data_IF_970758175143
#
_entry.id   IF_970758175143
#
_cell.length_a   1.000
_cell.length_b   1.000
_cell.length_c   1.000
_cell.angle_alpha   90.00
_cell.angle_beta   90.00
_cell.angle_gamma   90.00
#
_symmetry.space_group_name_H-M   'P 1'
#
loop_
_entity.id
_entity.type
_entity.pdbx_description
1 polymer ?
#
# COMPACT_ATOMS: atom_id res chain seq x y z
N UNK A 1 3.76 -25.78 -19.18
CA UNK A 1 2.54 -24.95 -18.76
C UNK A 1 2.15 -24.15 -17.61
N UNK A 2 2.23 -24.92 -16.31
CA UNK A 2 2.63 -24.63 -15.12
C UNK A 2 4.03 -23.99 -14.79
N UNK A 3 5.14 -23.78 -15.22
CA UNK A 3 6.01 -22.69 -15.48
C UNK A 3 5.62 -21.37 -15.85
N UNK A 4 4.75 -21.29 -17.06
CA UNK A 4 4.43 -20.08 -17.11
C UNK A 4 3.61 -19.44 -16.29
N UNK A 5 2.66 -20.49 -15.38
CA UNK A 5 1.40 -19.34 -14.42
C UNK A 5 2.06 -18.83 -13.71
N UNK A 6 2.97 -20.11 -13.30
CA UNK A 6 4.22 -19.39 -11.93
C UNK A 6 4.68 -17.80 -12.01
N UNK A 7 5.53 -18.08 -13.53
CA UNK A 7 5.97 -16.69 -14.07
C UNK A 7 5.23 -15.34 -14.02
N UNK A 8 3.82 -15.86 -14.70
CA UNK A 8 3.02 -14.70 -14.55
C UNK A 8 2.29 -14.55 -12.85
N UNK A 9 2.11 -15.40 -11.94
CA UNK A 9 2.01 -14.77 -10.47
C UNK A 9 3.11 -14.22 -9.92
N UNK A 10 4.03 -14.75 -10.16
CA UNK A 10 5.29 -13.71 -9.66
C UNK A 10 5.46 -12.63 -9.89
N UNK A 11 5.58 -12.16 -11.30
CA UNK A 11 5.22 -10.98 -12.14
C UNK A 11 3.82 -10.17 -11.36
N UNK A 12 3.16 -10.61 -11.37
CA UNK A 12 1.88 -9.85 -10.71
C UNK A 12 2.18 -9.77 -9.42
N UNK A 13 2.64 -10.43 -8.66
CA UNK A 13 3.02 -10.58 -7.10
C UNK A 13 4.34 -8.97 -7.39
N UNK A 14 4.99 -8.71 -7.74
CA UNK A 14 5.97 -7.80 -8.09
C UNK A 14 5.81 -6.61 -8.56
N UNK A 15 4.58 -6.50 -9.90
CA UNK A 15 3.67 -5.28 -9.89
C UNK A 15 3.08 -5.21 -8.75
N UNK A 16 2.43 -5.72 -7.53
CA UNK A 16 1.67 -4.90 -6.45
C UNK A 16 3.02 -4.25 -5.61
N UNK A 17 3.96 -5.23 -5.41
CA UNK A 17 5.17 -4.82 -4.67
C UNK A 17 5.65 -3.37 -4.40
N UNK A 18 5.61 -2.87 -6.33
CA UNK A 18 5.84 -1.58 -7.19
C UNK A 18 5.05 -0.95 -6.79
N UNK A 19 3.89 -1.15 -6.69
CA UNK A 19 2.80 -0.48 -6.91
C UNK A 19 2.69 0.16 -5.40
N UNK A 20 2.08 -0.53 -4.34
CA UNK A 20 2.37 0.01 -2.63
C UNK A 20 3.82 0.60 -2.85
N UNK A 21 5.06 0.02 -2.94
CA UNK A 21 6.30 0.81 -2.67
C UNK A 21 6.02 2.26 -2.74
N UNK A 22 5.35 2.59 -3.97
CA UNK A 22 5.62 4.21 -4.76
C UNK A 22 4.22 5.01 -4.17
N UNK A 23 3.23 4.16 -3.74
CA UNK A 23 2.07 4.85 -2.99
C UNK A 23 3.10 5.25 -1.36
N UNK A 24 3.51 4.12 -0.55
CA UNK A 24 4.33 4.64 0.40
C UNK A 24 5.05 5.78 0.36
N UNK A 25 6.26 5.66 -0.50
CA UNK A 25 7.27 6.58 -0.81
C UNK A 25 6.95 8.22 -1.30
N UNK A 26 5.46 8.34 -1.93
CA UNK A 26 4.60 9.78 -2.09
C UNK A 26 4.08 9.91 -0.91
N UNK A 27 3.24 9.17 -0.19
CA UNK A 27 2.74 9.49 0.93
C UNK A 27 3.31 9.69 1.98
N UNK A 28 4.95 9.10 2.50
CA UNK A 28 5.69 9.46 3.71
C UNK A 28 6.49 10.72 3.26
N UNK A 29 6.49 11.04 2.03
CA UNK A 29 7.12 12.37 1.22
C UNK A 29 6.47 13.18 1.81
N UNK A 30 5.24 13.53 1.09
CA UNK A 30 4.43 14.83 1.46
C UNK A 30 4.04 14.86 2.98
N UNK A 31 4.08 13.60 3.93
CA UNK A 31 3.67 13.81 5.19
C UNK A 31 4.46 14.23 5.98
N UNK A 32 6.30 14.08 5.81
CA UNK A 32 7.46 14.37 6.05
C UNK A 32 7.65 15.94 5.66
N UNK A 33 7.50 16.25 4.16
CA UNK A 33 7.07 17.70 4.07
C UNK A 33 6.31 18.82 4.99
N UNK A 34 4.89 18.24 5.30
CA UNK A 34 3.57 18.68 5.92
C UNK A 34 4.54 19.22 7.10
N UNK A 35 4.91 17.88 7.70
CA UNK A 35 5.88 18.18 9.30
C UNK A 35 6.88 19.17 9.57
N UNK A 36 7.46 18.71 8.52
CA UNK A 36 8.69 19.93 8.67
C UNK A 36 8.19 21.29 7.85
N UNK A 37 7.45 21.51 7.11
CA UNK A 37 6.68 23.02 7.16
C UNK A 37 5.46 23.58 7.91
N UNK A 38 5.54 22.31 8.93
CA UNK A 38 4.29 22.80 9.77
C UNK A 38 2.87 23.28 9.49
N UNK A 39 2.74 22.47 8.45
CA UNK A 39 1.30 22.29 7.26
C UNK A 39 0.80 21.37 7.91
N UNK A 40 -0.56 21.82 7.45
CA UNK A 40 -1.53 20.77 7.39
C UNK A 40 -1.65 19.63 6.45
N UNK A 41 -1.96 18.08 6.70
CA UNK A 41 -1.25 17.10 5.40
C UNK A 41 -2.16 17.18 5.20
N UNK A 42 -3.80 16.92 5.45
CA UNK A 42 -5.13 16.82 4.61
C UNK A 42 -4.90 17.52 3.99
N UNK A 43 -4.58 17.69 2.89
CA UNK A 43 -4.94 17.97 1.55
C UNK A 43 -5.51 17.36 0.47
N UNK A 44 -6.40 17.79 0.05
CA UNK A 44 -7.37 17.89 -1.18
C UNK A 44 -6.34 16.54 -2.08
N UNK A 45 -5.25 16.68 -2.37
CA UNK A 45 -3.92 15.53 -3.11
C UNK A 45 -4.02 14.24 -1.94
N UNK A 46 -3.73 14.32 -0.69
CA UNK A 46 -3.67 13.23 0.25
C UNK A 46 -4.78 12.65 0.36
N UNK A 47 -6.04 13.53 0.68
CA UNK A 47 -7.10 12.30 0.60
C UNK A 47 -7.42 11.70 -0.57
N UNK A 48 -7.02 11.96 -1.86
CA UNK A 48 -7.51 11.59 -2.82
C UNK A 48 -6.03 10.65 -3.19
N UNK A 49 -4.96 10.41 -2.59
CA UNK A 49 -4.06 9.57 -2.67
C UNK A 49 -4.14 8.42 -1.99
N UNK A 50 -4.37 8.69 -0.75
CA UNK A 50 -5.08 8.18 0.23
C UNK A 50 -6.09 6.91 -0.61
N UNK A 51 -7.18 7.19 -0.69
CA UNK A 51 -8.42 7.03 -1.36
C UNK A 51 -7.74 5.74 -2.19
N UNK A 52 -6.96 6.17 -2.81
CA UNK A 52 -6.69 5.75 -4.47
C UNK A 52 -6.01 4.44 -3.52
N UNK A 53 -5.01 4.48 -2.52
CA UNK A 53 -4.33 3.49 -2.49
C UNK A 53 -5.51 2.32 -1.68
N UNK A 54 -6.23 3.00 -0.61
CA UNK A 54 -7.49 1.96 -0.71
C UNK A 54 -7.99 1.33 -1.92
N UNK A 55 -8.43 2.35 -2.79
CA UNK A 55 -9.07 1.52 -3.63
C UNK A 55 -8.27 0.34 -4.32
N UNK A 56 -6.85 0.16 -3.94
CA UNK A 56 -6.30 -0.73 -4.85
C UNK A 56 -6.38 -1.87 -3.92
N UNK A 57 -6.36 -2.02 -3.00
CA UNK A 57 -6.48 -3.22 -1.59
C UNK A 57 -8.14 -3.69 -1.95
N UNK A 58 -9.10 -2.89 -2.20
CA UNK A 58 -10.52 -3.39 -2.20
C UNK A 58 -10.35 -4.16 -3.91
N UNK A 59 -10.26 -3.58 -4.94
CA UNK A 59 -10.92 -3.87 -5.95
C UNK A 59 -9.92 -5.22 -6.35
N UNK A 60 -8.58 -5.39 -6.01
CA UNK A 60 -7.73 -6.61 -5.96
C UNK A 60 -7.70 -6.96 -5.07
N UNK A 61 -8.71 -7.57 -3.81
CA UNK A 61 -8.41 -8.42 -2.55
C UNK A 61 -8.22 -9.13 -2.34
N UNK A 62 -8.00 -10.18 -3.76
CA UNK A 62 -8.06 -12.04 -3.54
C UNK A 62 -6.25 -11.97 -4.02
N UNK A 63 -6.03 -11.46 -4.91
CA UNK A 63 -4.96 -11.27 -4.96
C UNK A 63 -3.91 -10.92 -4.26
N UNK A 64 -4.27 -9.23 -3.20
CA UNK A 64 -3.12 -8.94 -2.14
C UNK A 64 -3.20 -9.43 -1.05
N UNK A 65 -4.50 -10.53 -0.78
CA UNK A 65 -4.52 -11.23 0.44
C UNK A 65 -3.53 -12.61 0.24
N UNK A 66 -3.25 -12.99 -0.93
CA UNK A 66 -2.33 -13.79 -0.93
C UNK A 66 -1.10 -13.69 -0.43
N UNK A 67 -1.00 -12.11 -0.65
CA UNK A 67 0.76 -11.49 -0.68
C UNK A 67 0.62 -10.62 0.84
N UNK A 68 -0.34 -10.90 1.40
CA UNK A 68 -0.39 -9.99 2.90
C UNK A 68 0.83 -9.78 3.65
N UNK A 69 0.82 -11.68 3.96
CA UNK A 69 2.42 -11.70 4.91
C UNK A 69 3.95 -11.18 4.29
N UNK A 70 3.91 -10.95 2.65
CA UNK A 70 5.29 -10.24 2.51
C UNK A 70 4.77 -9.06 2.22
N UNK A 71 3.45 -8.09 2.02
CA UNK A 71 3.41 -7.34 2.67
C UNK A 71 3.21 -6.37 3.67
N UNK A 72 3.50 -6.86 5.03
CA UNK A 72 3.36 -6.97 5.96
C UNK A 72 4.91 -6.99 6.44
N UNK A 73 5.51 -8.11 5.71
CA UNK A 73 6.87 -8.14 6.25
C UNK A 73 7.69 -7.19 5.43
N UNK A 74 7.58 -6.61 4.24
CA UNK A 74 8.17 -5.55 3.39
C UNK A 74 8.38 -3.92 3.72
N UNK A 75 6.55 -4.24 3.27
CA UNK A 75 6.35 -2.55 2.87
C UNK A 75 5.13 -1.98 4.09
N UNK A 76 4.57 -2.67 4.67
CA UNK A 76 3.50 -1.77 5.92
C UNK A 76 4.14 -2.60 7.16
N UNK A 77 5.45 -2.56 7.24
CA UNK A 77 5.64 -2.36 8.78
C UNK A 77 5.79 -1.58 10.28
N UNK A 78 5.90 -1.93 11.06
CA UNK A 78 5.79 -0.87 12.30
C UNK A 78 6.35 0.73 12.29
N UNK A 79 7.27 0.76 11.57
CA UNK A 79 8.17 1.70 11.30
C UNK A 79 7.40 2.79 10.17
N UNK A 80 6.82 2.17 9.37
CA UNK A 80 5.78 3.02 8.44
C UNK A 80 4.81 4.26 9.02
N UNK A 81 4.23 5.08 9.01
CA UNK A 81 3.76 6.40 9.40
C UNK A 81 1.97 5.62 9.25
N UNK A 82 1.69 6.18 10.87
CA UNK A 82 0.71 4.99 11.05
C UNK A 82 -0.99 5.39 10.13
N UNK A 83 -0.76 6.93 9.72
CA UNK A 83 -1.74 7.02 8.76
C UNK A 83 -1.72 6.18 7.43
N UNK A 84 -0.47 6.08 7.16
CA UNK A 84 -0.52 5.05 5.84
C UNK A 84 -0.76 3.30 5.88
N UNK A 85 -0.49 2.88 7.57
CA UNK A 85 -0.06 1.49 7.78
C UNK A 85 -1.50 1.60 8.41
N UNK A 86 -2.50 2.20 8.90
CA UNK A 86 -3.60 1.65 9.23
C UNK A 86 -4.52 1.46 7.86
N UNK A 87 -4.44 2.21 6.42
CA UNK A 87 -5.05 1.81 5.52
C UNK A 87 -4.87 0.56 5.74
N UNK A 88 -3.71 -0.50 5.66
CA UNK A 88 -3.72 -1.54 5.23
C UNK A 88 -4.57 -2.35 6.46
N UNK A 89 -3.81 -2.06 7.51
CA UNK A 89 -4.72 -2.70 8.67
C UNK A 89 -6.65 -2.98 8.51
N UNK A 90 -6.79 -1.79 8.04
CA UNK A 90 -7.77 -1.45 7.45
C UNK A 90 -8.55 -2.75 6.68
N UNK A 91 -7.88 -2.81 5.56
CA UNK A 91 -7.89 -3.90 4.59
C UNK A 91 -7.82 -5.33 5.09
N UNK A 92 -6.70 -5.49 6.03
CA UNK A 92 -7.29 -6.82 6.60
C UNK A 92 -8.01 -7.18 7.82
N UNK A 93 -8.32 -5.89 8.24
CA UNK A 93 -10.12 -6.60 9.26
C UNK A 93 -10.85 -6.39 8.18
N UNK A 94 -11.18 -6.08 7.04
CA UNK A 94 -12.21 -6.34 6.42
C UNK A 94 -12.07 -7.93 5.86
N UNK A 95 -10.97 -8.38 5.15
CA UNK A 95 -10.59 -9.71 4.80
C UNK A 95 -10.23 -10.92 5.77
N UNK A 96 -10.15 -10.83 7.15
CA UNK A 96 -10.15 -11.45 8.59
C UNK A 96 -11.60 -12.51 8.71
#
# INVERSE_FOLDING_TARGET
MEERLEAAHMDQKRLFLIVFQRFIMILSEHLVRCDTDARDPNTHWYTSTVARLSQVFLIHHEQVQKYSSTLETLLFTQDLDPHILDVFHQFIALTA
#
